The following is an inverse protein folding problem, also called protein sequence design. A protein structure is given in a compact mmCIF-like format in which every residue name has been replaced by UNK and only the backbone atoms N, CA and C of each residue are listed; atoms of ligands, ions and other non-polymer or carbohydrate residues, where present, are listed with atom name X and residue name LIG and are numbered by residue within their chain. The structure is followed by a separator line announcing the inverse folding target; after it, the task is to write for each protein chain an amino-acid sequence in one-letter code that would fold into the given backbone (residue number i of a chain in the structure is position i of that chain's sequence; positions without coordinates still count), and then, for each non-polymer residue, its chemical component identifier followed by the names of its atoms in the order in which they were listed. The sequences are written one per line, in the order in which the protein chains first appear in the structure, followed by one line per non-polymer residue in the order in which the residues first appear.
data_IF_829688965783
#
_entry.id   IF_829688965783
#
_cell.length_a   1.000
_cell.length_b   1.000
_cell.length_c   1.000
_cell.angle_alpha   90.00
_cell.angle_beta   90.00
_cell.angle_gamma   90.00
#
_symmetry.space_group_name_H-M   'P 1'
#
loop_
_entity.id
_entity.type
_entity.pdbx_description
1 polymer ?
#
# COMPACT_ATOMS: atom_id res chain seq x y z
N UNK A 1 -14.23 -22.20 -4.31
CA UNK A 1 -14.10 -20.49 -4.36
C UNK A 1 -13.45 -19.86 -3.14
N UNK A 2 -12.87 -18.90 -3.82
CA UNK A 2 -12.47 -18.13 -1.91
C UNK A 2 -13.62 -17.39 -1.90
N UNK A 3 -13.52 -17.02 -0.47
CA UNK A 3 -14.81 -16.62 0.42
C UNK A 3 -14.76 -15.32 -0.31
N UNK A 4 -15.89 -14.59 -0.33
CA UNK A 4 -16.05 -13.13 -0.72
C UNK A 4 -16.67 -12.51 0.55
N UNK A 5 -15.54 -11.71 0.94
CA UNK A 5 -15.39 -10.94 2.22
C UNK A 5 -16.72 -9.78 1.85
N UNK A 6 -17.67 -9.41 2.46
CA UNK A 6 -18.53 -8.44 2.98
C UNK A 6 -18.32 -7.21 3.51
N UNK A 7 -17.75 -6.19 3.01
CA UNK A 7 -17.62 -4.28 3.57
C UNK A 7 -18.61 -4.25 4.47
N UNK A 8 -19.90 -4.97 4.69
CA UNK A 8 -20.47 -4.85 5.80
C UNK A 8 -20.38 -5.49 7.25
N UNK A 9 -19.58 -6.52 7.25
CA UNK A 9 -19.29 -7.22 8.29
C UNK A 9 -17.63 -6.66 9.02
N UNK A 10 -16.97 -5.30 8.24
CA UNK A 10 -15.51 -4.97 8.48
C UNK A 10 -16.41 -3.74 9.26
N UNK A 11 -15.64 -3.64 10.52
CA UNK A 11 -15.34 -2.19 11.20
C UNK A 11 -13.79 -1.06 11.14
N UNK A 12 -14.66 -0.29 11.37
CA UNK A 12 -13.30 0.56 11.45
C UNK A 12 -12.33 0.37 12.39
N UNK A 13 -10.84 0.24 12.40
CA UNK A 13 -9.95 0.19 12.55
C UNK A 13 -9.57 1.16 13.98
N UNK A 14 -10.18 0.53 15.33
CA UNK A 14 -9.83 1.92 16.10
C UNK A 14 -8.60 1.28 16.30
N UNK A 15 -7.56 0.02 16.45
CA UNK A 15 -6.63 -0.10 16.44
C UNK A 15 -5.38 0.67 16.67
N UNK A 16 -4.96 1.89 17.84
CA UNK A 16 -4.28 2.67 17.87
C UNK A 16 -2.82 1.99 18.07
N UNK A 17 -2.16 1.71 17.58
CA UNK A 17 -0.60 1.03 18.39
C UNK A 17 0.01 1.86 17.97
N UNK A 18 0.32 2.54 18.50
CA UNK A 18 1.41 3.85 18.99
C UNK A 18 3.30 3.05 19.22
N UNK A 19 3.77 2.84 18.61
CA UNK A 19 4.58 2.46 18.36
C UNK A 19 6.32 3.56 19.30
N UNK A 20 5.81 4.14 19.77
CA UNK A 20 6.96 4.89 20.45
C UNK A 20 7.77 4.46 21.58
N UNK A 21 8.26 3.25 21.07
CA UNK A 21 9.00 2.66 22.69
C UNK A 21 10.79 2.39 21.97
N UNK A 22 11.44 3.62 22.14
CA UNK A 22 12.40 3.95 22.29
C UNK A 22 13.13 2.85 23.00
N UNK A 23 12.62 2.80 24.52
CA UNK A 23 13.53 1.82 25.79
C UNK A 23 13.92 0.75 25.08
N UNK A 24 12.90 -0.43 24.37
CA UNK A 24 13.32 -1.46 23.87
C UNK A 24 14.52 -1.92 23.61
N UNK A 25 14.70 -0.17 22.15
CA UNK A 25 15.85 -0.63 21.59
C UNK A 25 17.39 -0.38 22.04
N UNK A 26 17.50 0.34 23.18
CA UNK A 26 18.19 0.63 24.18
C UNK A 26 18.55 -0.29 24.86
N UNK A 27 17.51 -1.55 25.52
CA UNK A 27 17.89 -2.26 26.13
C UNK A 27 18.75 -3.66 25.82
N UNK A 28 18.05 -3.62 24.12
CA UNK A 28 18.61 -5.13 23.48
C UNK A 28 19.72 -4.53 22.68
N UNK A 29 20.72 -3.51 23.12
CA UNK A 29 21.80 -2.84 21.95
C UNK A 29 22.45 -4.37 21.58
N UNK A 30 22.82 -4.45 22.58
CA UNK A 30 24.11 -6.34 22.83
C UNK A 30 23.34 -7.03 21.69
N UNK A 31 22.27 -7.64 21.57
CA UNK A 31 21.83 -8.53 20.46
C UNK A 31 22.07 -7.84 19.12
N UNK A 32 21.56 -6.48 18.89
CA UNK A 32 21.61 -6.05 17.74
C UNK A 32 23.18 -6.33 17.02
N UNK A 33 24.31 -5.55 18.08
CA UNK A 33 25.44 -5.90 18.14
C UNK A 33 26.36 -7.16 17.56
N UNK A 34 25.36 -7.71 18.29
CA UNK A 34 25.66 -9.52 17.99
C UNK A 34 25.38 -10.16 16.64
N UNK A 35 24.25 -9.39 16.19
CA UNK A 35 23.70 -9.89 14.72
C UNK A 35 24.28 -9.46 13.64
N UNK A 36 24.22 -8.12 13.65
CA UNK A 36 25.68 -7.06 12.93
C UNK A 36 27.20 -7.32 12.76
N UNK A 37 27.79 -8.19 14.04
CA UNK A 37 28.90 -8.80 14.10
C UNK A 37 29.13 -9.97 13.16
N UNK A 38 27.84 -10.68 12.76
CA UNK A 38 27.91 -11.86 12.11
C UNK A 38 27.56 -11.33 10.24
N UNK A 39 27.26 -9.92 10.30
CA UNK A 39 26.84 -9.45 8.52
C UNK A 39 27.84 -9.51 8.04
N UNK A 40 27.98 -9.59 6.70
CA UNK A 40 29.02 -8.44 5.82
C UNK A 40 28.72 -7.45 4.78
N UNK A 41 29.37 -7.41 4.40
CA UNK A 41 28.81 -6.27 3.58
C UNK A 41 28.44 -6.60 2.46
N UNK A 42 27.16 -6.34 1.76
CA UNK A 42 26.33 -7.00 0.29
C UNK A 42 25.69 -8.22 0.97
N UNK A 43 25.65 -8.73 1.91
CA UNK A 43 25.28 -9.86 2.41
C UNK A 43 24.11 -9.86 2.04
N UNK A 44 22.97 -11.16 1.39
CA UNK A 44 21.58 -10.84 1.77
C UNK A 44 21.18 -11.13 3.02
N UNK A 45 20.17 -10.52 3.26
CA UNK A 45 19.42 -10.34 4.58
C UNK A 45 17.94 -11.64 4.97
N UNK A 46 17.79 -11.84 3.41
CA UNK A 46 16.15 -12.91 3.64
C UNK A 46 16.31 -14.09 4.29
N UNK A 47 17.37 -14.39 4.89
CA UNK A 47 17.68 -15.60 5.74
C UNK A 47 18.29 -15.17 6.89
N UNK A 48 18.06 -14.01 7.44
CA UNK A 48 18.92 -13.94 8.59
C UNK A 48 17.37 -13.52 9.38
N UNK A 49 17.71 -14.09 10.85
CA UNK A 49 16.32 -14.08 11.64
C UNK A 49 16.74 -12.81 12.08
N UNK A 50 15.90 -11.35 11.95
CA UNK A 50 15.89 -10.29 12.96
C UNK A 50 15.23 -10.72 13.98
N UNK A 51 15.90 -9.72 15.31
CA UNK A 51 15.19 -10.02 16.80
C UNK A 51 13.35 -9.35 16.31
N UNK A 52 12.76 -9.94 17.63
CA UNK A 52 11.68 -9.74 17.68
C UNK A 52 11.22 -8.66 17.92
N UNK A 53 11.66 -7.57 18.91
CA UNK A 53 11.82 -6.48 19.48
C UNK A 53 11.47 -5.02 18.48
N UNK A 54 12.26 -5.65 17.26
CA UNK A 54 12.63 -4.65 16.02
C UNK A 54 11.10 -4.83 14.84
N UNK A 55 10.08 -5.27 15.65
CA UNK A 55 8.97 -6.03 14.38
C UNK A 55 8.39 -4.90 14.87
N UNK A 56 6.89 -4.57 14.14
CA UNK A 56 6.33 -3.54 13.66
C UNK A 56 4.87 -4.96 13.99
N UNK A 57 3.81 -4.53 14.91
CA UNK A 57 2.67 -5.03 15.13
C UNK A 57 1.37 -5.40 14.12
N UNK A 58 1.97 -5.43 13.07
CA UNK A 58 1.51 -6.16 11.80
C UNK A 58 2.05 -6.65 10.75
N UNK A 59 1.35 -7.66 9.56
CA UNK A 59 1.81 -8.07 8.62
C UNK A 59 2.55 -6.98 7.50
N UNK A 60 3.51 -7.45 6.55
CA UNK A 60 3.71 -7.17 5.25
C UNK A 60 2.50 -6.49 4.74
N UNK A 61 1.06 -7.59 4.29
CA UNK A 61 0.26 -7.89 3.75
C UNK A 61 -0.67 -6.42 4.12
N UNK A 62 -0.65 -6.21 5.23
CA UNK A 62 -1.87 -5.07 5.69
C UNK A 62 -0.70 -3.80 5.84
N UNK A 63 0.77 -3.78 5.79
CA UNK A 63 1.03 -2.35 5.96
C UNK A 63 0.77 -1.75 4.49
N UNK A 64 1.34 -2.75 2.98
CA UNK A 64 1.01 -2.15 1.80
C UNK A 64 -0.74 -1.58 1.76
N UNK A 65 -1.81 -1.85 3.02
CA UNK A 65 -2.87 -1.86 2.92
C UNK A 65 -3.06 -0.06 3.06
N UNK A 66 -1.96 0.28 3.70
CA UNK A 66 -1.54 2.04 4.65
C UNK A 66 -1.39 2.78 3.34
N UNK A 67 -0.85 2.67 1.81
CA UNK A 67 -1.06 3.03 0.94
C UNK A 67 -2.31 3.42 0.48
N UNK A 68 -3.28 2.78 0.78
CA UNK A 68 -4.66 3.79 0.41
C UNK A 68 -4.69 4.49 1.26
N UNK A 69 -4.01 5.21 2.11
CA UNK A 69 -4.71 5.72 3.41
C UNK A 69 -5.31 7.30 3.29
N UNK A 70 -5.44 7.45 1.55
CA UNK A 70 -6.14 8.53 0.49
C UNK A 70 -7.03 7.92 0.01
N UNK A 71 -8.46 7.12 0.15
CA UNK A 71 -8.95 6.86 -0.90
C UNK A 71 -9.83 7.38 -1.67
N UNK A 72 -9.94 8.64 -0.75
CA UNK A 72 -10.23 10.39 -1.61
C UNK A 72 -9.99 10.48 -3.14
N UNK A 73 -8.29 10.87 -2.80
CA UNK A 73 -7.40 10.83 -3.89
C UNK A 73 -7.04 9.74 -4.99
N UNK A 74 -7.33 8.60 -4.50
CA UNK A 74 -6.84 7.27 -5.25
C UNK A 74 -8.99 7.72 -6.09
N UNK A 75 -9.77 7.97 -5.44
CA UNK A 75 -11.01 7.63 -6.23
C UNK A 75 -10.98 9.06 -7.55
N UNK A 76 -10.59 10.13 -6.73
CA UNK A 76 -10.36 11.42 -7.95
C UNK A 76 -9.50 11.23 -9.00
N UNK A 77 -8.47 10.45 -9.11
CA UNK A 77 -7.47 10.24 -10.11
C UNK A 77 -8.54 10.08 -11.98
N UNK A 78 -9.82 9.17 -11.69
CA UNK A 78 -11.28 9.26 -12.70
C UNK A 78 -11.51 10.47 -13.09
N UNK A 79 -11.82 11.42 -11.78
CA UNK A 79 -12.40 12.86 -12.10
C UNK A 79 -11.32 13.27 -13.14
N UNK A 80 -10.09 13.62 -13.84
CA UNK A 80 -9.71 13.95 -14.19
C UNK A 80 -10.01 13.90 -15.82
N UNK A 81 -10.46 15.22 -16.36
CA UNK A 81 -11.36 15.62 -17.70
C UNK A 81 -10.24 15.31 -18.89
N UNK A 82 -8.75 15.81 -19.39
CA UNK A 82 -7.76 15.18 -19.66
C UNK A 82 -6.98 14.08 -19.02
N UNK A 83 -6.65 13.62 -20.02
CA UNK A 83 -5.08 12.42 -19.75
C UNK A 83 -4.05 12.92 -19.28
N UNK A 84 -3.53 14.48 -19.12
CA UNK A 84 -2.59 14.88 -18.39
C UNK A 84 -3.31 15.41 -16.68
N UNK A 85 -4.37 15.31 -16.48
CA UNK A 85 -4.80 15.67 -15.26
C UNK A 85 -4.77 14.83 -14.34
N UNK A 86 -5.45 13.70 -15.55
CA UNK A 86 -5.47 11.94 -14.81
C UNK A 86 -4.09 11.73 -14.52
N UNK A 87 -3.43 11.43 -14.83
CA UNK A 87 -1.55 11.58 -14.82
C UNK A 87 -1.34 12.11 -13.67
N UNK A 88 -1.06 13.77 -13.73
CA UNK A 88 -0.53 14.55 -12.29
C UNK A 88 -1.32 13.56 -11.23
N UNK A 89 -3.05 13.84 -11.16
CA UNK A 89 -3.88 13.51 -9.86
C UNK A 89 -3.22 11.62 -9.67
N UNK A 90 -2.71 11.11 -10.14
CA UNK A 90 -2.15 9.54 -10.12
C UNK A 90 -0.64 9.64 -9.40
N UNK A 91 0.30 10.28 -10.59
CA UNK A 91 1.10 11.44 -9.47
C UNK A 91 1.26 11.82 -8.16
N UNK A 92 0.32 12.75 -7.59
CA UNK A 92 -0.38 13.15 -6.61
C UNK A 92 -0.91 12.36 -5.31
N UNK A 93 -1.78 11.36 -5.59
CA UNK A 93 -2.45 9.84 -4.91
C UNK A 93 -0.60 9.12 -4.47
N UNK A 94 -0.26 8.87 -5.67
CA UNK A 94 1.34 7.81 -5.18
C UNK A 94 2.20 8.55 -4.90
N UNK A 95 2.80 10.36 -4.68
CA UNK A 95 3.46 10.91 -3.58
C UNK A 95 2.87 10.63 -2.29
N UNK A 96 1.04 10.49 -2.10
CA UNK A 96 0.53 11.27 -0.81
C UNK A 96 0.72 9.81 -0.24
N UNK A 97 0.74 8.62 -0.80
CA UNK A 97 0.86 7.36 0.16
C UNK A 97 1.36 6.85 0.69
N UNK A 98 2.80 7.64 0.84
CA UNK A 98 3.88 6.73 1.28
C UNK A 98 3.96 7.12 2.89
N UNK A 99 3.67 8.32 3.60
CA UNK A 99 3.94 8.57 4.82
C UNK A 99 2.91 7.82 5.83
N UNK A 100 1.70 7.69 5.61
CA UNK A 100 1.21 6.54 6.26
C UNK A 100 1.80 5.28 5.99
N UNK A 101 2.45 4.87 5.87
CA UNK A 101 2.83 3.45 5.30
C UNK A 101 3.67 3.05 6.65
N UNK A 102 4.10 4.60 7.30
CA UNK A 102 5.43 3.98 8.05
C UNK A 102 5.01 5.11 9.42
N UNK A 103 4.32 4.71 10.63
CA UNK A 103 4.15 5.24 11.41
C UNK A 103 5.38 5.57 12.67
N UNK A 104 5.44 6.27 13.08
CA UNK A 104 6.93 6.53 14.05
C UNK A 104 7.94 7.06 13.23
N UNK A 105 8.68 7.22 14.98
CA UNK A 105 10.03 8.02 13.64
C UNK A 105 11.35 6.59 14.11
N UNK A 106 11.21 5.42 14.74
CA UNK A 106 11.85 4.26 14.68
C UNK A 106 11.01 3.35 13.37
N UNK A 107 12.22 2.92 12.69
CA UNK A 107 12.10 1.64 11.46
C UNK A 107 11.93 0.69 12.41
N UNK A 108 10.54 0.15 12.56
CA UNK A 108 10.09 -1.62 12.53
C UNK A 108 10.18 -1.98 11.33
N UNK A 109 9.96 -3.69 11.52
CA UNK A 109 9.75 -4.43 9.95
C UNK A 109 8.73 -5.11 10.31
N UNK A 110 7.76 -5.28 9.41
CA UNK A 110 6.46 -5.61 9.49
C UNK A 110 6.60 -7.67 9.60
N UNK A 111 5.72 -8.17 10.05
CA UNK A 111 5.76 -9.72 9.37
C UNK A 111 6.27 -9.99 8.62
N UNK A 112 7.04 -11.20 8.45
CA UNK A 112 7.23 -11.40 6.89
C UNK A 112 5.50 -12.71 6.74
N UNK A 113 5.01 -12.32 5.84
CA UNK A 113 3.85 -13.12 5.52
C UNK A 113 4.12 -14.35 5.11
N UNK A 114 3.53 -15.52 5.69
CA UNK A 114 3.33 -16.88 5.80
C UNK A 114 2.95 -17.40 4.24
N UNK A 115 3.37 -18.48 3.39
CA UNK A 115 2.45 -18.96 1.97
C UNK A 115 1.08 -18.74 2.58
N UNK A 116 0.06 -18.10 1.59
CA UNK A 116 -1.34 -18.13 1.87
C UNK A 116 -1.82 -17.60 2.80
N UNK A 117 -1.05 -17.10 3.56
CA UNK A 117 -1.18 -15.98 4.73
C UNK A 117 -2.76 -14.84 3.89
N UNK A 118 -3.63 -14.13 3.86
CA UNK A 118 -4.50 -12.90 3.76
C UNK A 118 -4.68 -12.03 4.19
N UNK A 119 -4.63 -11.05 4.01
CA UNK A 119 -5.34 -9.65 4.11
C UNK A 119 -6.42 -9.41 3.25
N UNK A 120 -7.23 -8.79 4.25
CA UNK A 120 -8.67 -8.14 3.67
C UNK A 120 -8.89 -6.42 4.46
N UNK A 121 -9.33 -5.51 3.46
CA UNK A 121 -9.60 -4.68 4.41
C UNK A 121 -10.38 -3.74 3.43
N UNK A 122 -11.80 -2.47 3.71
CA UNK A 122 -12.03 -1.78 3.06
C UNK A 122 -12.01 0.26 3.47
N UNK A 123 -12.28 0.54 2.86
CA UNK A 123 -12.57 1.94 3.02
C UNK A 123 -14.34 2.50 2.12
N UNK A 124 -15.06 3.43 3.07
CA UNK A 124 -16.27 4.19 3.01
C UNK A 124 -15.84 5.46 2.82
N UNK A 125 -15.93 5.74 1.29
CA UNK A 125 -15.48 7.49 1.36
C UNK A 125 -17.04 8.48 0.79
N UNK A 126 -17.33 8.84 1.71
CA UNK A 126 -18.56 9.88 1.16
C UNK A 126 -18.46 10.57 -0.59
N UNK A 127 -19.64 10.31 -0.71
CA UNK A 127 -19.44 11.13 -2.41
C UNK A 127 -18.92 12.47 -2.13
N UNK A 128 -19.08 13.47 -0.94
CA UNK A 128 -19.00 14.55 -0.55
C UNK A 128 -17.33 14.79 -0.33
N UNK A 129 -16.60 14.38 -0.43
CA UNK A 129 -15.58 14.19 0.40
C UNK A 129 -14.44 14.09 -0.81
N UNK A 130 -15.17 12.84 -2.01
CA UNK A 130 -14.09 13.09 -3.66
C UNK A 130 -14.70 14.09 -4.52
N UNK A 131 -15.67 14.78 -4.15
CA UNK A 131 -16.41 15.88 -5.06
C UNK A 131 -15.53 16.95 -5.53
N UNK A 132 -14.72 16.95 -6.82
CA UNK A 132 -14.42 17.85 -7.18
C UNK A 132 -13.69 19.23 -6.96
N UNK A 133 -12.77 19.69 -7.11
CA UNK A 133 -11.73 20.92 -7.77
C UNK A 133 -12.60 21.41 -8.96
N UNK A 134 -13.44 21.85 -8.76
CA UNK A 134 -13.94 22.47 -10.39
C UNK A 134 -14.36 23.97 -9.84
N UNK A 135 -12.82 24.46 -9.79
CA UNK A 135 -12.82 26.09 -9.48
C UNK A 135 -13.15 26.73 -8.36
N UNK A 136 -12.37 27.30 -7.77
CA UNK A 136 -12.69 28.71 -6.99
C UNK A 136 -12.90 28.87 -5.23
N UNK A 137 -12.10 29.28 -4.14
CA UNK A 137 -12.16 29.53 -3.27
C UNK A 137 -13.54 30.23 -3.01
N UNK A 138 -14.19 29.65 -1.72
CA UNK A 138 -14.42 30.92 -0.50
C UNK A 138 -15.02 29.96 0.41
N UNK A 139 -14.82 30.75 1.61
CA UNK A 139 -15.18 30.79 3.15
C UNK A 139 -16.45 29.70 3.54
N UNK A 140 -16.29 28.96 4.37
CA UNK A 140 -17.55 28.72 5.38
C UNK A 140 -18.50 29.80 5.76
N UNK A 141 -20.15 29.50 5.39
CA UNK A 141 -20.83 29.55 6.76
C UNK A 141 -22.28 28.87 6.38
N UNK A 142 -22.39 28.00 7.72
CA UNK A 142 -24.10 27.81 7.90
C UNK A 142 -25.04 28.19 7.24
N UNK A 143 -25.97 27.36 6.97
CA UNK A 143 -27.40 27.34 7.92
C UNK A 143 -29.08 26.21 6.90
N UNK A 144 -29.25 25.36 7.78
CA UNK A 144 -30.36 24.63 7.63
C UNK A 144 -31.72 25.21 6.84
N UNK A 145 -32.04 24.19 6.14
CA UNK A 145 -33.76 23.83 5.32
C UNK A 145 -34.08 23.26 4.91
N UNK A 146 -35.09 22.83 5.94
CA UNK A 146 -35.95 21.04 5.63
C UNK A 146 -36.84 21.09 4.43
N UNK A 147 -36.40 20.52 3.47
CA UNK A 147 -37.67 20.19 2.83
C UNK A 147 -38.01 18.62 2.24
N UNK A 148 -39.63 18.41 3.06
CA UNK A 148 -39.82 17.11 2.85
C UNK A 148 -40.86 16.81 1.63
N UNK A 149 -39.93 15.79 0.87
CA UNK A 149 -40.70 15.60 -0.55
C UNK A 149 -41.04 13.92 -0.11
N UNK A 150 -41.98 13.32 -1.24
CA UNK A 150 -42.84 12.07 -0.51
C UNK A 150 -42.26 10.82 -0.77
N UNK A 151 -42.68 9.80 0.25
CA UNK A 151 -42.32 8.71 0.24
C UNK A 151 -43.42 8.38 -1.14
N UNK A 152 -42.55 7.52 -1.93
CA UNK A 152 -42.44 5.61 -2.26
C UNK A 152 -41.98 5.80 -3.64
N UNK A 153 -40.61 5.05 -3.89
CA UNK A 153 -40.28 4.25 -4.79
C UNK A 153 -39.21 3.19 -4.14
N UNK A 154 -39.74 1.97 -3.54
CA UNK A 154 -38.38 1.37 -3.04
C UNK A 154 -38.05 1.05 -4.83
N UNK A 155 -37.02 1.06 -5.10
CA UNK A 155 -35.41 1.06 -5.82
C UNK A 155 -34.17 1.39 -5.48
N UNK A 156 -33.11 0.41 -5.08
CA UNK A 156 -31.42 0.78 -4.74
C UNK A 156 -31.42 2.10 -4.03
N UNK A 157 -31.85 2.18 -2.85
CA UNK A 157 -30.94 3.52 -2.14
C UNK A 157 -29.57 3.37 -2.46
N UNK A 158 -29.21 4.14 -3.66
CA UNK A 158 -27.65 4.70 -4.26
C UNK A 158 -27.16 5.41 -2.76
N UNK A 159 -25.96 4.53 -2.77
CA UNK A 159 -24.99 4.29 -1.52
C UNK A 159 -24.34 5.54 -1.45
N UNK A 160 -24.57 6.99 -0.28
CA UNK A 160 -24.13 8.18 -0.51
C UNK A 160 -22.35 8.52 -0.39
N UNK A 161 -21.84 6.96 -0.18
CA UNK A 161 -20.22 7.16 -0.04
C UNK A 161 -20.03 5.51 -1.48
N UNK A 162 -18.65 5.70 -1.72
CA UNK A 162 -17.69 4.98 -2.16
C UNK A 162 -17.04 3.84 -1.41
N UNK A 163 -17.38 2.83 -2.29
CA UNK A 163 -16.69 1.60 -1.52
C UNK A 163 -15.26 1.59 -2.05
N UNK A 164 -14.03 1.32 -1.31
CA UNK A 164 -12.85 0.97 -2.22
C UNK A 164 -12.31 -0.39 -1.43
N UNK A 165 -12.31 -1.51 -1.96
CA UNK A 165 -12.12 -2.79 -1.86
C UNK A 165 -10.49 -3.17 -1.64
N UNK A 166 -9.70 -3.77 -0.88
CA UNK A 166 -8.29 -4.12 -0.49
C UNK A 166 -8.25 -5.99 -0.48
N UNK A 167 -7.24 -6.18 -0.96
CA UNK A 167 -7.51 -7.90 -1.00
C UNK A 167 -5.72 -7.96 -1.36
N UNK A 168 -5.02 -8.68 -0.29
CA UNK A 168 -3.61 -9.02 -0.20
C UNK A 168 -3.07 -10.48 0.34
N UNK A 169 -2.28 -11.38 -0.51
CA UNK A 169 -2.42 -12.79 -0.52
C UNK A 169 -0.56 -13.01 -0.67
N UNK A 170 0.06 -13.55 0.20
CA UNK A 170 1.44 -14.40 0.23
C UNK A 170 1.17 -14.73 -0.89
N UNK A 171 1.56 -14.84 -1.84
CA UNK A 171 1.51 -16.08 -3.47
C UNK A 171 2.80 -16.70 -3.63
N UNK A 172 4.14 -16.57 -3.04
CA UNK A 172 4.86 -17.26 -2.65
C UNK A 172 6.22 -17.24 -1.91
N UNK A 173 6.89 -18.58 -1.15
CA UNK A 173 7.58 -17.79 -0.43
C UNK A 173 9.34 -17.79 -1.22
N UNK A 174 9.57 -18.45 -1.91
CA UNK A 174 10.56 -18.57 -2.32
C UNK A 174 10.64 -18.29 -4.44
N UNK A 175 10.90 -16.64 -4.50
CA UNK A 175 11.08 -15.97 -3.55
C UNK A 175 9.91 -15.40 -2.90
N UNK A 176 9.86 -14.68 -1.91
CA UNK A 176 8.34 -14.31 -1.17
C UNK A 176 7.72 -13.09 -1.72
N UNK A 177 6.65 -13.25 -2.34
CA UNK A 177 6.19 -12.66 -3.81
C UNK A 177 4.55 -12.66 -3.19
N UNK A 178 4.60 -11.32 -2.61
CA UNK A 178 3.15 -10.61 -2.15
C UNK A 178 2.30 -9.97 -3.50
N UNK A 179 1.06 -10.74 -3.30
CA UNK A 179 0.01 -9.86 -4.58
C UNK A 179 -0.87 -9.14 -3.81
N UNK A 180 -1.38 -7.68 -4.31
CA UNK A 180 -2.32 -7.01 -4.01
C UNK A 180 -3.35 -6.31 -5.36
N UNK A 181 -4.62 -6.40 -4.55
CA UNK A 181 -5.58 -5.78 -5.94
C UNK A 181 -6.49 -4.79 -4.51
N UNK A 182 -6.56 -3.88 -4.73
CA UNK A 182 -7.47 -2.80 -4.47
C UNK A 182 -8.66 -2.51 -5.62
N UNK A 183 -9.80 -2.02 -5.69
CA UNK A 183 -10.89 -1.55 -6.63
C UNK A 183 -12.26 -0.52 -6.17
N UNK A 184 -12.50 0.26 -6.41
CA UNK A 184 -13.77 1.18 -6.38
C UNK A 184 -14.77 0.77 -7.70
N UNK A 185 -15.56 0.00 -7.28
CA UNK A 185 -16.65 -0.86 -9.11
C UNK A 185 -17.56 -0.02 -9.38
N UNK A 186 -17.74 1.33 -8.16
CA UNK A 186 -18.62 2.70 -8.21
C UNK A 186 -18.21 3.58 -9.76
N UNK A 187 -16.60 3.40 -9.39
CA UNK A 187 -15.69 4.24 -9.98
C UNK A 187 -15.21 3.32 -11.53
N UNK A 188 -15.38 2.58 -11.38
CA UNK A 188 -14.75 1.42 -12.73
C UNK A 188 -13.34 1.72 -12.48
N UNK A 189 -12.57 1.60 -11.71
CA UNK A 189 -11.04 1.63 -11.23
C UNK A 189 -10.89 0.37 -9.96
N UNK A 190 -9.48 0.49 -10.59
CA UNK A 190 -8.56 -1.18 -9.85
C UNK A 190 -7.17 -0.83 -9.86
N UNK A 191 -6.00 -1.45 -8.77
CA UNK A 191 -5.03 -1.36 -8.95
C UNK A 191 -4.66 -2.87 -8.91
N UNK A 192 -4.25 -3.63 -9.05
CA UNK A 192 -3.06 -4.87 -9.37
C UNK A 192 -1.68 -4.59 -9.11
N UNK A 193 -0.85 -5.46 -8.14
CA UNK A 193 0.41 -4.83 -8.29
C UNK A 193 0.87 -6.66 -7.83
N UNK A 194 2.10 -6.62 -7.63
CA UNK A 194 2.83 -8.07 -6.96
C UNK A 194 3.83 -7.32 -6.60
N UNK A 195 4.58 -8.15 -5.42
CA UNK A 195 6.08 -7.34 -4.70
C UNK A 195 6.45 -8.18 -4.21
N UNK A 196 7.95 -8.71 -4.47
CA UNK A 196 8.81 -8.71 -3.62
C UNK A 196 10.38 -8.14 -3.50
N UNK A 197 10.85 -8.46 -2.05
CA UNK A 197 11.86 -7.92 -1.79
C UNK A 197 13.33 -8.53 -1.68
N UNK A 198 14.25 -7.70 -2.22
CA UNK A 198 15.63 -7.96 -2.12
C UNK A 198 16.45 -7.21 -0.89
N UNK A 199 17.14 -7.94 0.09
CA UNK A 199 17.70 -7.39 1.00
C UNK A 199 19.35 -7.48 1.24
N UNK A 200 19.83 -6.03 1.38
CA UNK A 200 21.38 -5.96 1.22
C UNK A 200 22.28 -5.51 2.49
N UNK A 201 22.50 -6.21 3.48
CA UNK A 201 23.47 -5.50 4.11
C UNK A 201 24.17 -3.99 4.07
N UNK A 202 24.42 -3.09 4.03
CA UNK A 202 25.37 -2.17 3.83
C UNK A 202 26.25 -1.61 4.55
N UNK A 203 26.91 -1.91 5.38
CA UNK A 203 27.18 -1.49 7.06
C UNK A 203 27.03 -0.95 7.93
N UNK A 204 26.49 0.51 7.75
CA UNK A 204 25.40 1.08 8.78
C UNK A 204 23.82 1.12 8.16
N UNK A 205 23.84 0.87 7.41
CA UNK A 205 22.57 0.52 6.69
C UNK A 205 21.99 -0.81 6.23
N UNK A 206 20.67 -1.11 5.72
CA UNK A 206 20.06 -2.29 5.06
C UNK A 206 19.15 -1.55 4.13
N UNK A 207 19.68 -1.91 2.89
CA UNK A 207 18.91 -1.65 1.55
C UNK A 207 18.46 -2.33 1.14
N UNK A 208 16.77 -2.37 0.99
CA UNK A 208 15.43 -3.37 0.57
C UNK A 208 15.40 -2.97 -0.86
N UNK A 209 15.49 -3.14 -2.37
CA UNK A 209 14.93 -3.24 -3.90
C UNK A 209 13.40 -3.71 -3.30
N UNK A 210 12.52 -3.21 -3.69
CA UNK A 210 11.28 -3.62 -4.18
C UNK A 210 11.36 -3.79 -5.76
N UNK A 211 11.18 -5.40 -5.90
CA UNK A 211 10.84 -5.76 -7.19
C UNK A 211 9.84 -6.18 -7.49
N UNK A 212 8.97 -5.96 -8.57
CA UNK A 212 7.72 -5.84 -8.84
C UNK A 212 7.02 -4.74 -10.25
N UNK A 213 5.89 -4.91 -9.94
CA UNK A 213 4.95 -3.97 -11.20
C UNK A 213 3.85 -3.74 -10.31
N UNK A 214 3.00 -2.64 -10.63
CA UNK A 214 1.74 -2.27 -10.23
C UNK A 214 1.08 -1.68 -11.47
N UNK A 215 -0.18 -1.87 -11.52
CA UNK A 215 -1.14 -1.78 -12.91
C UNK A 215 -2.04 -1.21 -12.31
N UNK A 216 -2.51 0.41 -12.81
CA UNK A 216 -3.56 1.06 -12.28
C UNK A 216 -4.58 1.15 -13.27
N UNK A 217 -5.68 0.28 -13.23
CA UNK A 217 -6.77 0.61 -14.48
C UNK A 217 -7.66 1.36 -14.31
N UNK A 218 -8.00 2.69 -15.51
CA UNK A 218 -9.22 3.47 -15.17
C UNK A 218 -10.15 2.87 -16.25
N UNK A 219 -11.05 2.10 -16.11
CA UNK A 219 -11.54 1.34 -16.84
C UNK A 219 -12.40 2.36 -17.66
N UNK A 220 -13.39 3.04 -17.03
CA UNK A 220 -14.09 3.68 -17.64
C UNK A 220 -13.40 5.00 -18.94
N UNK A 221 -11.85 5.32 -18.90
CA UNK A 221 -11.09 5.39 -19.73
C UNK A 221 -10.38 5.11 -20.97
N UNK A 222 -10.75 3.58 -20.22
CA UNK A 222 -9.41 2.95 -21.18
C UNK A 222 -8.29 2.87 -20.70
N UNK A 223 -7.72 3.47 -19.61
CA UNK A 223 -6.65 3.59 -19.43
C UNK A 223 -6.28 2.91 -18.19
N UNK A 224 -4.74 2.27 -18.58
CA UNK A 224 -3.45 1.52 -17.63
C UNK A 224 -2.50 2.82 -17.72
N UNK A 225 -2.07 2.16 -16.18
CA UNK A 225 -0.89 2.76 -15.74
C UNK A 225 0.22 1.91 -15.34
N UNK A 226 0.95 1.49 -15.87
CA UNK A 226 2.32 0.79 -14.94
C UNK A 226 2.95 1.48 -14.32
N UNK A 227 3.06 1.27 -12.68
CA UNK A 227 4.19 2.16 -12.00
C UNK A 227 4.84 0.65 -11.44
N UNK A 228 6.17 1.29 -10.62
CA UNK A 228 6.82 0.40 -9.93
C UNK A 228 6.69 1.22 -8.41
N UNK A 229 7.73 0.58 -7.08
CA UNK A 229 8.02 1.17 -6.32
C UNK A 229 9.27 1.25 -6.05
N UNK A 230 9.98 2.71 -4.88
CA UNK A 230 10.71 3.07 -4.84
C UNK A 230 11.74 1.90 -4.11
N UNK A 231 12.88 2.43 -3.55
CA UNK A 231 13.48 1.04 -2.70
C UNK A 231 13.49 2.03 -1.34
N UNK A 232 13.67 1.26 -0.41
CA UNK A 232 13.68 1.29 1.35
C UNK A 232 14.88 1.85 1.54
N UNK A 233 15.18 2.22 2.69
CA UNK A 233 17.17 1.45 3.12
C UNK A 233 16.65 2.20 4.71
N UNK A 234 16.98 1.12 5.92
CA UNK A 234 16.45 1.42 7.15
C UNK A 234 18.07 2.07 7.21
N UNK A 235 18.12 3.02 7.99
CA UNK A 235 19.19 4.03 8.19
C UNK A 235 19.82 3.65 9.51
N UNK A 236 21.11 3.96 10.24
CA UNK A 236 21.41 4.24 11.53
C UNK A 236 21.06 2.66 12.51
N UNK A 237 21.42 1.65 12.04
CA UNK A 237 20.95 0.33 12.56
C UNK A 237 21.63 0.15 13.77
N UNK A 238 22.78 0.70 14.13
CA UNK A 238 23.44 0.48 14.88
C UNK A 238 22.79 1.76 16.40
N UNK A 239 22.22 2.45 15.80
CA UNK A 239 21.71 3.94 16.81
C UNK A 239 20.12 3.44 16.84
N UNK A 240 19.25 4.48 16.36
CA UNK A 240 18.06 4.14 16.44
C UNK A 240 17.49 4.27 14.71
N UNK A 241 17.27 3.19 14.32
CA UNK A 241 17.27 2.58 12.95
C UNK A 241 15.65 3.64 12.64
N UNK A 242 16.19 4.31 11.43
CA UNK A 242 15.38 5.38 10.54
C UNK A 242 15.18 4.89 9.22
N UNK A 243 13.91 5.34 8.26
CA UNK A 243 13.40 4.46 6.79
C UNK A 243 13.91 5.71 5.92
N UNK A 244 14.19 5.40 5.38
CA UNK A 244 14.61 6.57 3.89
C UNK A 244 14.28 5.97 2.56
N UNK A 245 13.34 6.65 1.59
CA UNK A 245 13.00 5.92 0.51
C UNK A 245 14.32 6.52 -0.51
N UNK A 246 14.36 5.78 -1.52
CA UNK A 246 15.41 6.45 -2.36
C UNK A 246 15.11 5.56 -3.62
N UNK A 247 15.77 6.10 -5.02
CA UNK A 247 15.83 5.58 -6.24
C UNK A 247 14.41 6.14 -7.00
N UNK A 248 14.86 5.71 -8.37
CA UNK A 248 13.61 6.05 -9.21
C UNK A 248 12.50 5.69 -9.74
N UNK A 249 11.49 6.02 -9.68
CA UNK A 249 10.24 5.15 -10.22
C UNK A 249 10.06 5.97 -11.34
N UNK A 250 9.16 5.29 -12.13
CA UNK A 250 8.57 5.28 -13.16
C UNK A 250 6.90 4.96 -13.25
N UNK A 251 6.12 6.06 -13.81
CA UNK A 251 4.77 5.60 -14.18
C UNK A 251 4.87 5.68 -15.60
N UNK A 252 3.67 5.05 -16.44
CA UNK A 252 3.99 5.13 -17.49
C UNK A 252 2.64 4.90 -18.06
N UNK A 253 1.54 5.39 -19.15
CA UNK A 253 0.21 5.29 -19.85
C UNK A 253 0.77 5.26 -21.23
N UNK A 254 0.38 4.19 -21.76
CA UNK A 254 0.68 3.67 -23.21
C UNK A 254 -0.32 4.56 -24.07
N UNK A 255 -1.22 4.14 -23.95
CA UNK A 255 -2.16 4.65 -24.49
C UNK A 255 -2.74 6.18 -24.59
N UNK A 256 -2.08 7.04 -23.80
CA UNK A 256 -2.23 8.62 -23.41
C UNK A 256 -0.97 8.92 -23.87
N UNK A 257 0.47 8.37 -24.45
CA UNK A 257 1.90 8.64 -24.13
C UNK A 257 2.52 9.37 -22.69
N UNK A 258 1.67 9.69 -21.72
CA UNK A 258 1.75 10.36 -20.70
C UNK A 258 2.75 9.56 -19.92
N UNK A 259 4.21 9.82 -18.93
CA UNK A 259 4.50 9.54 -18.14
C UNK A 259 5.29 10.02 -17.15
N UNK A 260 5.34 9.57 -15.99
CA UNK A 260 6.14 10.61 -15.03
C UNK A 260 7.62 10.23 -14.54
N UNK A 261 8.49 10.65 -14.59
CA UNK A 261 9.73 10.13 -13.66
C UNK A 261 10.01 10.61 -12.28
N UNK A 262 9.74 9.62 -11.31
CA UNK A 262 10.06 10.31 -9.67
C UNK A 262 11.45 9.90 -9.35
N UNK A 263 11.77 10.49 -8.30
CA UNK A 263 13.32 10.39 -7.71
C UNK A 263 13.31 10.73 -6.14
N UNK A 264 13.25 9.61 -6.08
CA UNK A 264 13.50 9.58 -3.72
C UNK A 264 15.24 9.87 -3.97
N UNK A 265 15.33 11.02 -3.31
CA UNK A 265 16.25 11.55 -2.83
C UNK A 265 16.67 11.03 -1.53
N UNK A 266 18.24 10.11 -1.64
CA UNK A 266 18.47 9.59 -0.33
C UNK A 266 19.47 10.55 0.15
N UNK A 267 19.67 10.92 1.63
CA UNK A 267 20.77 12.11 2.12
C UNK A 267 21.48 11.63 1.71
N UNK A 268 22.06 13.09 1.15
CA UNK A 268 23.53 13.33 0.52
C UNK A 268 24.54 13.67 1.77
N UNK A 269 26.04 13.23 1.54
CA UNK A 269 26.80 13.29 2.15
C UNK A 269 27.11 14.34 3.07
N UNK A 270 26.81 15.67 2.23
CA UNK A 270 26.78 16.89 3.27
C UNK A 270 25.64 17.91 3.02
N UNK A 271 25.27 18.27 4.24
CA UNK A 271 23.67 18.98 4.13
C UNK A 271 22.68 18.57 2.92
N UNK A 272 21.51 19.25 3.09
CA UNK A 272 20.12 18.75 2.68
C UNK A 272 19.27 18.37 3.20
N UNK A 273 18.07 18.34 3.01
CA UNK A 273 16.91 18.20 3.82
C UNK A 273 16.67 16.49 3.64
N UNK A 274 16.35 15.95 4.78
CA UNK A 274 15.43 14.94 4.50
C UNK A 274 14.64 14.42 3.53
N UNK A 275 14.15 13.25 3.07
CA UNK A 275 12.86 12.75 2.57
C UNK A 275 12.69 13.50 1.56
N UNK A 276 13.54 14.23 0.47
CA UNK A 276 13.44 14.96 -0.62
C UNK A 276 13.22 14.42 -1.86
N UNK A 277 11.96 14.66 -2.69
CA UNK A 277 11.54 13.96 -3.66
C UNK A 277 11.54 14.95 -4.82
N UNK A 278 11.22 14.69 -5.94
CA UNK A 278 11.43 15.30 -7.25
C UNK A 278 11.04 14.77 -8.45
N UNK A 279 9.96 15.36 -9.02
CA UNK A 279 9.81 14.46 -9.93
C UNK A 279 8.86 15.16 -11.41
N UNK A 280 8.77 14.58 -12.64
CA UNK A 280 8.48 15.05 -13.91
C UNK A 280 7.54 14.38 -14.40
N UNK A 281 6.10 14.88 -14.67
CA UNK A 281 5.33 14.34 -15.76
C UNK A 281 5.76 14.73 -16.94
N UNK A 282 5.25 14.30 -17.95
CA UNK A 282 5.66 14.69 -19.67
C UNK A 282 4.45 13.88 -20.80
N UNK A 283 4.11 14.36 -21.96
CA UNK A 283 4.32 13.89 -22.36
C UNK A 283 5.08 13.15 -23.59
N UNK A 284 5.03 11.80 -23.74
CA UNK A 284 6.30 11.21 -24.53
C UNK A 284 6.44 11.46 -26.08
N UNK A 285 5.60 12.10 -26.38
CA UNK A 285 5.48 12.17 -28.27
C UNK A 285 6.42 13.91 -28.84
N UNK A 286 6.00 14.83 -27.84
CA UNK A 286 6.62 15.84 -27.75
C UNK A 286 7.62 16.33 -26.70
N UNK A 287 7.82 15.28 -25.66
CA UNK A 287 9.21 15.67 -24.60
C UNK A 287 8.70 16.76 -24.01
N UNK A 288 7.33 17.34 -23.67
CA UNK A 288 6.94 18.59 -23.18
C UNK A 288 6.54 18.27 -21.82
N UNK A 289 7.10 18.51 -20.78
CA UNK A 289 7.02 18.29 -19.57
C UNK A 289 5.92 19.77 -18.91
N UNK A 290 4.72 19.06 -18.48
CA UNK A 290 3.52 19.41 -18.54
C UNK A 290 3.30 19.79 -16.89
N UNK A 291 4.21 19.02 -15.77
CA UNK A 291 4.16 19.30 -14.35
C UNK A 291 5.24 18.53 -13.55
N UNK A 292 5.73 19.75 -12.77
CA UNK A 292 7.14 19.42 -12.08
C UNK A 292 6.97 19.07 -10.90
N UNK A 293 7.08 18.04 -10.34
CA UNK A 293 6.90 18.25 -8.51
C UNK A 293 8.19 18.13 -7.72
N UNK A 294 8.61 18.43 -6.67
CA UNK A 294 9.33 18.58 -5.39
C UNK A 294 8.97 19.31 -4.36
N UNK A 295 9.79 18.49 -3.53
CA UNK A 295 9.10 18.18 -1.96
C UNK A 295 9.81 17.71 -1.14
N UNK A 296 9.28 16.99 -0.08
CA UNK A 296 9.43 16.00 1.04
C UNK A 296 8.34 15.04 1.09
N UNK A 297 8.58 14.01 0.92
CA UNK A 297 7.64 12.91 0.60
C UNK A 297 6.57 12.68 1.78
N UNK A 298 7.06 13.43 2.89
CA UNK A 298 6.49 13.07 4.52
C UNK A 298 6.01 14.39 5.01
N UNK A 299 5.96 15.27 4.16
CA UNK A 299 5.72 16.87 4.60
C UNK A 299 5.01 17.57 3.34
N UNK A 300 5.93 18.01 3.06
CA UNK A 300 5.39 19.61 1.76
C UNK A 300 5.65 19.09 0.30
N UNK A 301 4.64 18.61 -0.70
CA UNK A 301 4.68 18.60 -2.00
C UNK A 301 4.29 19.99 -2.79
N UNK A 302 5.43 20.73 -3.81
CA UNK A 302 4.94 21.65 -4.53
C UNK A 302 5.00 21.00 -5.76
N UNK A 303 3.62 21.02 -6.88
CA UNK A 303 3.64 21.06 -8.13
C UNK A 303 3.37 21.89 -8.81
N UNK A 304 4.28 22.08 -9.73
CA UNK A 304 4.30 23.40 -10.63
C UNK A 304 3.95 23.08 -11.96
N UNK A 305 2.42 23.43 -12.52
CA UNK A 305 2.27 22.94 -13.90
C UNK A 305 2.18 23.92 -14.95
N UNK A 306 2.69 23.66 -16.22
CA UNK A 306 2.97 23.99 -17.58
C UNK A 306 2.42 25.75 -17.80
N UNK A 307 1.58 25.99 -16.98
CA UNK A 307 1.06 27.70 -16.82
C UNK A 307 1.24 28.56 -16.09
N UNK A 308 2.58 27.79 -15.25
CA UNK A 308 3.10 28.78 -14.08
C UNK A 308 2.56 28.99 -12.72
N UNK A 309 1.00 28.22 -12.80
CA UNK A 309 0.39 27.69 -11.23
C UNK A 309 1.25 26.73 -10.21
N UNK A 310 1.40 27.13 -8.98
CA UNK A 310 1.88 26.19 -8.07
C UNK A 310 0.71 25.69 -6.97
N UNK A 311 0.47 24.35 -7.00
CA UNK A 311 0.10 23.47 -5.58
C UNK A 311 0.77 23.32 -4.84
N UNK A 312 0.16 23.28 -3.54
CA UNK A 312 1.06 22.47 -2.41
C UNK A 312 -0.18 22.16 -1.84
N UNK A 313 0.69 20.70 -1.31
CA UNK A 313 -0.28 19.72 -0.88
C UNK A 313 0.75 19.26 0.56
N UNK A 314 0.45 19.65 1.42
CA UNK A 314 0.72 19.56 3.07
C UNK A 314 0.25 18.23 3.73
N UNK A 315 1.09 17.22 3.82
CA UNK A 315 0.55 15.97 3.54
C UNK A 315 0.58 15.55 5.38
N UNK A 316 0.73 16.73 6.37
CA UNK A 316 0.65 16.56 7.24
C UNK A 316 -0.66 17.23 8.06
N UNK A 317 -1.56 17.91 7.39
CA UNK A 317 -2.67 18.37 7.14
C UNK A 317 -3.63 17.33 6.12
N UNK A 318 -3.20 16.41 6.18
CA UNK A 318 -4.73 15.65 5.11
C UNK A 318 -5.28 14.48 6.00
N UNK A 319 -5.99 14.77 5.95
CA UNK A 319 -7.13 13.73 6.99
C UNK A 319 -6.82 11.86 6.33
N UNK A 320 -6.42 11.09 7.02
CA UNK A 320 -6.47 9.89 7.04
C UNK A 320 -7.70 9.08 7.20
N UNK A 321 -7.88 8.21 5.84
CA UNK A 321 -9.26 7.79 6.47
C UNK A 321 -8.95 6.52 6.69
N UNK A 322 -9.11 5.93 7.98
CA UNK A 322 -9.36 4.48 9.02
C UNK A 322 -9.64 3.29 8.02
N UNK A 323 -9.03 2.42 7.90
CA UNK A 323 -9.45 1.47 7.02
C UNK A 323 -10.54 0.58 7.97
N UNK A 324 -11.44 -0.30 7.16
CA UNK A 324 -12.19 -1.21 8.09
C UNK A 324 -12.16 -2.64 7.86
N UNK A 325 -11.79 -3.34 8.92
CA UNK A 325 -11.54 -4.82 8.98
C UNK A 325 -12.47 -5.76 9.45
N UNK A 326 -12.37 -6.86 9.50
CA UNK A 326 -13.25 -7.87 9.82
C UNK A 326 -13.02 -7.96 11.28
N UNK A 327 -13.72 -8.10 12.45
CA UNK A 327 -13.21 -8.62 14.14
C UNK A 327 -12.79 -9.87 14.01
N UNK A 328 -11.85 -10.02 14.70
CA UNK A 328 -10.97 -11.67 14.53
C UNK A 328 -11.83 -12.50 14.73
N UNK A 329 -12.59 -12.58 15.13
CA UNK A 329 -13.73 -13.86 15.88
C UNK A 329 -14.11 -14.56 14.31
N UNK A 330 -14.45 -13.40 13.33
CA UNK A 330 -14.69 -13.80 12.27
C UNK A 330 -13.89 -13.71 10.27
N UNK A 331 -12.46 -13.39 10.83
CA UNK A 331 -11.30 -13.66 10.41
C UNK A 331 -10.83 -15.41 10.23
N UNK A 332 -10.90 -15.62 8.76
CA UNK A 332 -10.08 -16.90 8.97
C UNK A 332 -8.71 -17.01 9.43
N UNK A 333 -8.61 -18.87 9.37
CA UNK A 333 -7.38 -19.07 10.47
C UNK A 333 -5.85 -18.53 9.73
N UNK A 334 -5.68 -17.82 8.10
CA UNK A 334 -4.65 -17.57 7.70
C UNK A 334 -4.32 -16.05 7.61
N UNK A 335 -5.87 -15.46 7.66
CA UNK A 335 -5.97 -14.16 7.74
C UNK A 335 -4.97 -13.23 8.38
N UNK A 336 -4.15 -12.23 8.41
CA UNK A 336 -2.90 -11.41 9.03
C UNK A 336 -3.16 -11.51 10.23
N UNK A 337 -4.15 -10.86 10.38
CA UNK A 337 -4.52 -10.77 11.94
C UNK A 337 -5.08 -11.44 13.14
N UNK A 338 -5.43 -12.39 12.79
CA UNK A 338 -6.16 -13.69 13.10
C UNK A 338 -4.77 -14.45 13.47
N UNK A 339 -3.63 -14.58 12.06
CA UNK A 339 -2.80 -15.45 12.21
C UNK A 339 -1.69 -15.21 12.94
N UNK A 340 -1.35 -13.84 13.34
CA UNK A 340 -0.55 -12.90 14.13
C UNK A 340 -1.21 -12.62 15.19
N UNK A 341 -2.17 -13.20 15.96
CA UNK A 341 -2.52 -12.22 17.13
C UNK A 341 -2.12 -12.37 18.13
N UNK A 342 -1.15 -13.82 18.48
CA UNK A 342 -0.62 -14.25 19.29
C UNK A 342 0.80 -13.55 19.83
N UNK A 343 1.26 -13.08 18.73
CA UNK A 343 2.76 -12.12 18.45
C UNK A 343 2.22 -10.95 18.58
N UNK A 344 1.07 -10.32 18.14
CA UNK A 344 0.59 -9.18 18.62
C UNK A 344 0.68 -8.52 20.17
N UNK A 345 -0.24 -9.75 20.49
CA UNK A 345 -0.59 -9.45 22.09
C UNK A 345 0.66 -9.46 22.76
N UNK A 346 1.75 -10.51 22.45
CA UNK A 346 2.64 -10.31 23.45
C UNK A 346 3.33 -9.69 23.05
N UNK A 347 3.60 -9.03 22.18
CA UNK A 347 4.63 -7.68 21.77
C UNK A 347 3.63 -6.34 22.23
N UNK A 348 2.51 -6.09 22.85
CA UNK A 348 1.53 -5.29 23.49
C UNK A 348 1.91 -4.98 24.83
N UNK A 349 1.58 -6.25 25.35
CA UNK A 349 2.08 -6.83 26.54
C UNK A 349 3.48 -6.60 27.18
N UNK A 350 4.50 -6.19 25.92
CA UNK A 350 6.01 -6.02 26.19
C UNK A 350 6.40 -7.13 26.68
N UNK A 351 6.26 -8.66 26.68
CA UNK A 351 6.54 -9.68 26.22
C UNK A 351 7.69 -10.13 25.05
N UNK A 352 8.74 -10.02 25.12
CA UNK A 352 9.21 -9.92 23.90
C UNK A 352 9.74 -11.62 23.65
N UNK A 353 9.62 -11.93 24.58
CA UNK A 353 10.35 -13.77 24.66
C UNK A 353 9.37 -14.62 24.66
N UNK A 354 8.00 -14.34 24.96
CA UNK A 354 6.58 -14.52 24.38
C UNK A 354 6.45 -14.66 23.25
N UNK A 355 6.69 -13.12 22.43
CA UNK A 355 6.42 -13.10 21.58
C UNK A 355 7.15 -13.33 20.49
N UNK A 356 8.75 -14.06 20.54
CA UNK A 356 9.19 -14.83 19.98
C UNK A 356 8.99 -16.26 20.10
N UNK A 357 8.51 -16.89 21.19
CA UNK A 357 8.35 -18.20 21.00
C UNK A 357 7.15 -18.47 20.24
N UNK A 358 6.01 -17.45 20.24
CA UNK A 358 4.82 -17.39 19.04
C UNK A 358 5.26 -17.62 17.57
N UNK A 359 5.97 -16.26 17.38
CA UNK A 359 6.72 -16.30 15.99
C UNK A 359 7.49 -17.29 15.52
N UNK A 360 8.05 -17.95 16.39
CA UNK A 360 9.15 -19.38 15.89
C UNK A 360 8.22 -20.36 15.46
N UNK A 361 7.17 -20.47 16.67
CA UNK A 361 5.86 -22.03 16.47
C UNK A 361 5.41 -21.57 14.71
N UNK A 362 4.85 -20.39 14.44
CA UNK A 362 4.55 -20.37 13.17
C UNK A 362 5.17 -20.58 12.08
N UNK A 363 6.91 -19.88 12.43
CA UNK A 363 7.65 -20.23 10.85
C UNK A 363 8.29 -21.63 10.87
N UNK A 364 8.19 -22.39 11.96
CA UNK A 364 8.13 -23.83 12.45
C UNK A 364 7.29 -24.38 11.62
N UNK A 365 5.83 -24.07 11.94
CA UNK A 365 4.80 -25.13 11.45
C UNK A 365 5.18 -24.52 9.68
N UNK A 366 4.79 -23.37 9.24
CA UNK A 366 5.60 -23.19 8.18
C UNK A 366 6.70 -24.26 6.99
N UNK A 367 7.58 -23.97 7.89
CA UNK A 367 8.81 -24.65 7.31
C UNK A 367 8.56 -26.34 7.17
N UNK A 368 7.58 -26.57 8.25
CA UNK A 368 6.83 -28.24 8.43
C UNK A 368 6.22 -28.78 7.13
N UNK A 369 5.02 -27.39 6.63
CA UNK A 369 4.05 -27.74 6.25
C UNK A 369 4.54 -27.37 4.36
N UNK A 370 5.43 -26.85 4.34
CA UNK A 370 6.42 -27.09 3.01
C UNK A 370 7.61 -27.64 2.67
N UNK A 371 8.00 -28.52 3.65
CA UNK A 371 8.72 -30.09 3.34
C UNK A 371 7.62 -30.81 3.00
N UNK A 372 6.79 -31.14 3.62
CA UNK A 372 5.34 -31.94 3.29
C UNK A 372 5.15 -31.92 1.97
N UNK A 373 4.72 -30.50 1.32
CA UNK A 373 4.36 -29.99 0.26
C UNK A 373 5.23 -30.52 -1.07
N UNK A 374 6.54 -30.40 -0.52
CA UNK A 374 7.89 -30.82 -1.51
C UNK A 374 8.24 -32.55 -1.52
N UNK A 375 7.58 -33.19 -0.52
CA UNK A 375 7.29 -34.46 -0.29
C UNK A 375 6.87 -35.16 -0.68
N UNK A 376 5.55 -34.89 -1.29
CA UNK A 376 4.13 -34.95 -1.64
C UNK A 376 4.19 -34.60 -3.15
N UNK A 377 4.90 -33.64 -3.42
CA UNK A 377 5.00 -33.10 -4.68
C UNK A 377 3.45 -31.91 -4.91
N UNK A 378 2.83 -31.62 -3.92
CA UNK A 378 1.87 -30.89 -4.05
C UNK A 378 1.79 -29.66 -4.07
N UNK A 379 1.84 -28.95 -5.21
CA UNK A 379 2.29 -27.10 -5.49
C UNK A 379 0.95 -26.59 -4.69
N UNK A 380 1.56 -25.68 -4.17
CA UNK A 380 0.83 -24.39 -3.27
C UNK A 380 -0.33 -23.91 -3.90
N UNK A 381 -1.68 -23.99 -4.36
CA UNK A 381 -2.84 -23.09 -4.43
C UNK A 381 -2.95 -21.86 -4.10
N UNK A 382 -3.12 -20.87 -4.53
CA UNK A 382 -3.37 -19.74 -4.39
C UNK A 382 -4.53 -19.34 -4.45
N UNK A 383 -5.34 -18.62 -3.39
CA UNK A 383 -7.01 -18.11 -3.27
C UNK A 383 -7.20 -17.36 -4.21
N UNK A 384 -6.80 -16.15 -4.26
CA UNK A 384 -7.24 -15.00 -4.95
C UNK A 384 -6.22 -14.18 -6.17
N UNK A 385 -5.12 -14.82 -6.23
CA UNK A 385 -4.31 -14.77 -7.22
C UNK A 385 -3.91 -15.54 -7.52
N UNK A 386 -3.85 -15.25 -9.52
CA UNK A 386 -3.59 -16.13 -10.45
C UNK A 386 -1.88 -16.08 -10.86
N UNK A 387 -1.32 -17.14 -11.61
CA UNK A 387 -0.09 -16.59 -12.22
C UNK A 387 -0.10 -16.77 -13.39
N UNK A 388 0.27 -15.14 -13.57
CA UNK A 388 0.11 -14.73 -15.55
C UNK A 388 1.36 -14.25 -15.69
N UNK A 389 2.18 -15.09 -16.53
CA UNK A 389 3.27 -14.50 -16.86
C UNK A 389 4.22 -14.89 -15.80
N UNK A 390 5.09 -13.68 -15.89
CA UNK A 390 6.16 -13.02 -14.94
C UNK A 390 5.06 -12.92 -13.36
N UNK A 391 4.41 -12.26 -14.00
CA UNK A 391 2.91 -11.67 -12.61
C UNK A 391 2.33 -12.61 -11.83
N UNK A 392 1.82 -11.77 -11.16
CA UNK A 392 0.31 -11.98 -10.35
C UNK A 392 -0.66 -11.30 -10.73
N UNK A 393 -1.92 -12.14 -11.17
CA UNK A 393 -3.26 -11.15 -11.64
C UNK A 393 -4.14 -11.48 -10.26
N UNK A 394 -5.16 -10.81 -9.64
CA UNK A 394 -6.51 -10.91 -8.88
C UNK A 394 -7.46 -11.89 -9.79
N UNK A 395 -7.77 -12.99 -9.55
CA UNK A 395 -9.00 -13.82 -9.79
C UNK A 395 -9.80 -13.27 -10.90
N UNK A 396 -10.70 -12.68 -10.20
CA UNK A 396 -12.02 -11.99 -10.35
C UNK A 396 -11.29 -10.27 -10.40
N UNK A 397 -11.09 -9.90 -11.30
CA UNK A 397 -10.24 -8.51 -11.61
C UNK A 397 -11.22 -8.11 -12.29
N UNK A 398 -11.98 -6.32 -11.95
CA UNK A 398 -12.65 -5.44 -12.31
C UNK A 398 -12.81 -5.49 -14.22
N UNK A 399 -12.33 -5.49 -14.66
CA UNK A 399 -11.94 -5.62 -16.36
C UNK A 399 -12.56 -6.99 -16.67
N UNK A 400 -12.13 -7.97 -15.83
CA UNK A 400 -12.85 -9.06 -16.76
C UNK A 400 -14.22 -9.27 -16.12
N UNK A 401 -15.14 -8.61 -15.30
CA UNK A 401 -15.99 -8.22 -15.22
C UNK A 401 -17.09 -7.64 -16.04
N UNK A 402 -16.21 -6.49 -15.99
CA UNK A 402 -17.38 -5.18 -16.89
C UNK A 402 -17.46 -6.01 -18.42
N UNK A 403 -16.43 -6.37 -18.88
CA UNK A 403 -16.57 -6.94 -20.02
C UNK A 403 -17.12 -7.78 -20.55
N UNK A 404 -17.60 -8.81 -19.77
CA UNK A 404 -18.89 -10.10 -19.61
C UNK A 404 -20.09 -9.62 -19.77
N UNK A 405 -20.65 -8.00 -18.90
CA UNK A 405 -21.79 -7.70 -18.70
C UNK A 405 -21.68 -6.87 -20.11
N UNK A 406 -20.84 -6.46 -20.72
CA UNK A 406 -21.29 -6.12 -21.87
C UNK A 406 -21.54 -6.75 -22.60
N UNK A 407 -20.79 -8.05 -22.97
CA UNK A 407 -20.91 -9.22 -23.87
C UNK A 407 -22.37 -9.40 -23.66
N UNK A 408 -23.12 -9.93 -22.79
CA UNK A 408 -24.34 -10.41 -21.95
C UNK A 408 -25.23 -8.97 -22.72
N UNK A 409 -25.15 -8.03 -22.87
CA UNK A 409 -26.30 -7.04 -23.42
C UNK A 409 -26.14 -6.90 -24.74
N UNK A 410 -25.35 -7.02 -25.53
CA UNK A 410 -24.71 -7.39 -27.04
C UNK A 410 -25.48 -8.45 -27.95
N UNK A 411 -25.93 -9.44 -26.70
CA UNK A 411 -27.05 -10.90 -27.19
C UNK A 411 -27.80 -10.54 -27.41
N UNK A 412 -28.27 -9.76 -26.49
CA UNK A 412 -30.38 -9.40 -25.90
C UNK A 412 -30.31 -8.45 -26.71
N UNK A 413 -29.46 -7.70 -28.17
CA UNK A 413 -30.68 -7.39 -28.79
C UNK A 413 -30.68 -7.11 -30.27
#
# INVERSE_FOLDING_TARGET
EPEEINPDEELEDICDDKEDDLGAVEEQRSVILHLLSQLKLGMDLTRVVLPTFILEKRSLLEMYADFMSHPDLFIAITNGTTPEERMIRFVEYYLTSFHEGRKGAIAKKPYNPIIGETFHCSWRMPKSDVATDAGSNSSAHSASESVTLPKDLEGQKELDYYTVKFVAEQVSHHPPVSGFYAECAERKMCVNAHVWTKSKFLGMSIGVTMVGEGLLSLLEHGEEYTFSLPCAYARSILTVPWVELGGKVNINCAKTGYSASINFHTKPFYGGKLHRVTGEVKQNMTNTVVCRVQGEWNSVLEFTYSNGETKYVDLTKLSVTRKRVRPLEKQGPFESRRLWQHVTESLRDGDIDKATEHKRALEERQRNEERLRAETETPWCTKYFLKEGDGWVYHKPLWKTVSAVQTQQTDTN
#
